data_IF_557611461152
#
_entry.id   IF_557611461152
#
_cell.length_a   1.000
_cell.length_b   1.000
_cell.length_c   1.000
_cell.angle_alpha   90.00
_cell.angle_beta   90.00
_cell.angle_gamma   90.00
#
_symmetry.space_group_name_H-M   'P 1'
#
loop_
_entity.id
_entity.type
_entity.pdbx_description
1 polymer ?
#
# COMPACT_ATOMS: atom_id res chain seq x y z
N UNK A 1 6.28 38.10 16.09
CA UNK A 1 4.91 38.13 15.66
C UNK A 1 4.15 36.98 15.55
N UNK A 2 3.21 36.58 16.30
CA UNK A 2 2.55 35.48 16.12
C UNK A 2 1.74 35.80 15.31
N UNK A 3 1.78 35.17 14.09
CA UNK A 3 0.42 34.42 13.78
C UNK A 3 -0.36 33.14 13.98
N UNK A 4 -1.73 33.54 14.52
CA UNK A 4 -2.61 32.34 14.95
C UNK A 4 -3.19 32.23 13.69
N UNK A 5 -3.31 30.74 13.28
CA UNK A 5 -4.23 29.78 12.35
C UNK A 5 -5.19 29.96 13.16
N UNK A 6 -6.14 30.16 12.56
CA UNK A 6 -7.92 30.20 12.26
C UNK A 6 -8.24 28.72 11.83
N UNK A 7 -8.16 27.74 12.54
CA UNK A 7 -8.95 26.34 11.79
C UNK A 7 -10.46 26.97 11.95
N UNK A 8 -11.23 27.33 10.58
CA UNK A 8 -12.31 27.14 10.64
C UNK A 8 -13.03 25.71 10.34
N UNK A 9 -14.16 25.28 10.83
CA UNK A 9 -14.94 23.95 10.69
C UNK A 9 -15.88 23.74 9.26
N UNK A 10 -15.07 23.11 8.44
CA UNK A 10 -15.63 23.03 7.41
C UNK A 10 -16.84 21.57 7.33
N UNK A 11 -17.99 21.84 8.17
CA UNK A 11 -18.83 20.85 8.33
C UNK A 11 -20.52 22.17 8.51
N UNK A 12 -20.38 23.01 7.28
CA UNK A 12 -21.51 23.91 7.88
C UNK A 12 -21.85 24.88 6.33
N UNK A 13 -21.62 23.64 5.42
CA UNK A 13 -22.05 24.81 4.35
C UNK A 13 -22.54 23.49 2.85
N UNK A 14 -23.60 23.05 3.70
CA UNK A 14 -25.16 22.40 2.75
C UNK A 14 -26.66 22.91 2.90
N UNK A 15 -26.32 23.81 3.58
CA UNK A 15 -27.71 24.79 4.09
C UNK A 15 -27.87 26.69 3.40
N UNK A 16 -27.60 27.30 2.38
CA UNK A 16 -27.95 28.05 2.15
C UNK A 16 -28.32 28.30 0.62
N UNK A 17 -29.24 27.61 0.05
CA UNK A 17 -29.71 28.71 -1.26
C UNK A 17 -30.05 29.97 -0.96
N UNK A 18 -29.34 30.80 -1.65
CA UNK A 18 -29.88 32.40 -1.90
C UNK A 18 -31.02 32.24 -3.24
N UNK A 19 -32.29 32.74 -2.54
CA UNK A 19 -33.16 33.17 -2.97
C UNK A 19 -33.01 34.18 -4.27
N UNK A 20 -32.83 33.98 -5.65
CA UNK A 20 -33.50 35.28 -6.28
C UNK A 20 -35.01 35.17 -6.92
N UNK A 21 -35.72 35.58 -7.06
CA UNK A 21 -36.95 36.10 -7.31
C UNK A 21 -37.30 35.95 -8.67
N UNK A 22 -38.16 35.44 -9.49
CA UNK A 22 -38.71 35.50 -11.05
C UNK A 22 -40.13 35.02 -11.01
N UNK A 23 -40.99 35.50 -10.48
CA UNK A 23 -42.44 35.11 -10.77
C UNK A 23 -43.35 34.55 -11.92
N UNK A 24 -43.67 33.49 -12.04
CA UNK A 24 -45.30 33.33 -12.86
C UNK A 24 -45.55 32.22 -12.93
N UNK A 25 -46.78 31.62 -12.37
CA UNK A 25 -48.37 31.20 -12.96
C UNK A 25 -48.23 29.55 -12.74
N UNK A 26 -49.07 28.94 -11.46
CA UNK A 26 -49.90 27.91 -11.60
C UNK A 26 -50.33 27.01 -12.40
N UNK A 27 -50.28 26.07 -12.17
CA UNK A 27 -51.56 25.13 -12.68
C UNK A 27 -51.85 23.72 -11.50
N UNK A 28 -52.51 23.85 -10.92
CA UNK A 28 -53.15 23.11 -9.71
C UNK A 28 -53.59 21.30 -10.74
N UNK A 29 -53.22 19.90 -9.64
CA UNK A 29 -54.29 18.93 -10.28
C UNK A 29 -53.77 17.99 -9.31
N UNK A 30 -54.36 17.75 -8.17
CA UNK A 30 -54.86 16.62 -7.89
C UNK A 30 -54.04 15.32 -7.30
N UNK A 31 -54.20 14.96 -6.29
CA UNK A 31 -54.27 13.66 -5.45
C UNK A 31 -54.86 12.25 -6.25
N UNK A 32 -54.47 11.46 -5.99
CA UNK A 32 -54.40 10.27 -5.39
C UNK A 32 -53.54 9.09 -4.77
N UNK A 33 -53.73 8.78 -3.57
CA UNK A 33 -53.49 7.25 -3.05
C UNK A 33 -54.51 6.48 -3.34
N UNK A 34 -53.85 5.28 -3.06
CA UNK A 34 -54.80 3.54 -2.44
C UNK A 34 -54.07 3.38 -1.39
N UNK A 35 -54.21 3.31 -0.49
CA UNK A 35 -55.04 2.22 0.80
C UNK A 35 -53.81 0.63 0.80
N UNK A 36 -53.61 0.45 1.85
CA UNK A 36 -53.27 -0.73 2.60
C UNK A 36 -54.09 -1.73 2.13
N UNK A 37 -53.32 -2.97 2.10
CA UNK A 37 -53.61 -4.11 2.48
C UNK A 37 -53.50 -5.00 3.18
N UNK A 38 -53.00 -5.33 4.55
CA UNK A 38 -52.62 -6.36 5.70
C UNK A 38 -52.99 -7.56 5.34
N UNK A 39 -51.80 -8.85 5.23
CA UNK A 39 -51.63 -10.23 5.15
C UNK A 39 -50.80 -10.95 6.01
N UNK A 40 -51.02 -11.20 7.05
CA UNK A 40 -50.41 -12.01 8.35
C UNK A 40 -50.75 -13.29 7.89
N UNK A 41 -50.13 -14.48 7.64
CA UNK A 41 -50.05 -15.74 8.28
C UNK A 41 -48.88 -15.95 9.19
N UNK A 42 -48.96 -16.69 10.42
CA UNK A 42 -48.41 -17.08 11.46
C UNK A 42 -47.10 -18.45 11.23
N UNK A 43 -46.45 -19.04 11.84
CA UNK A 43 -45.62 -20.23 11.80
C UNK A 43 -45.81 -21.64 11.52
N UNK A 44 -44.79 -22.57 11.16
CA UNK A 44 -45.06 -23.51 11.33
C UNK A 44 -43.46 -24.08 12.04
N UNK A 45 -43.67 -25.01 12.72
CA UNK A 45 -42.88 -26.15 13.91
C UNK A 45 -42.47 -26.83 12.76
N UNK A 46 -41.10 -27.19 12.63
CA UNK A 46 -40.54 -28.59 12.52
C UNK A 46 -39.19 -28.75 13.05
N UNK A 47 -38.74 -29.18 14.01
CA UNK A 47 -38.35 -30.42 14.40
C UNK A 47 -36.77 -30.66 14.61
N UNK A 48 -36.09 -30.48 15.70
CA UNK A 48 -34.98 -30.96 16.43
C UNK A 48 -34.33 -32.44 15.96
N UNK A 49 -33.46 -33.10 15.01
CA UNK A 49 -32.66 -33.78 15.24
C UNK A 49 -31.33 -33.69 15.46
N UNK A 50 -30.90 -34.16 16.46
CA UNK A 50 -29.28 -34.55 17.05
C UNK A 50 -28.95 -35.99 16.54
N UNK A 51 -28.08 -36.35 15.98
CA UNK A 51 -27.48 -37.54 16.15
C UNK A 51 -26.29 -37.73 17.45
N UNK A 52 -26.56 -38.37 18.25
CA UNK A 52 -25.74 -39.25 19.42
C UNK A 52 -24.25 -39.10 18.61
N UNK A 53 -23.29 -39.42 19.69
CA UNK A 53 -22.01 -39.38 20.49
C UNK A 53 -21.75 -41.30 20.08
N UNK A 54 -20.53 -41.40 19.71
CA UNK A 54 -20.01 -42.73 19.38
C UNK A 54 -18.77 -42.66 20.27
N UNK A 55 -18.44 -42.69 21.19
CA UNK A 55 -17.36 -43.26 22.01
C UNK A 55 -16.70 -44.93 21.46
N UNK A 56 -15.34 -45.31 21.46
CA UNK A 56 -15.14 -46.40 21.50
C UNK A 56 -13.43 -46.30 21.88
N UNK A 57 -13.32 -46.52 23.01
CA UNK A 57 -11.84 -47.02 23.87
C UNK A 57 -11.48 -47.95 23.00
N UNK A 58 -10.01 -48.40 23.14
CA UNK A 58 -9.45 -49.73 23.15
C UNK A 58 -7.71 -49.53 23.16
N UNK A 59 -7.47 -49.88 24.14
CA UNK A 59 -6.58 -50.32 25.07
C UNK A 59 -5.41 -51.29 24.02
N UNK A 60 -4.29 -51.01 25.00
CA UNK A 60 -2.73 -51.79 25.53
C UNK A 60 -2.52 -52.93 24.29
N UNK A 61 -1.11 -52.56 24.43
CA UNK A 61 0.12 -53.23 24.84
C UNK A 61 1.14 -53.23 23.85
N UNK A 62 2.20 -53.37 24.54
CA UNK A 62 2.97 -53.91 25.65
C UNK A 62 4.44 -54.63 25.00
N UNK A 63 5.86 -54.18 25.79
CA UNK A 63 7.00 -55.18 25.56
C UNK A 63 7.22 -55.12 24.08
N UNK A 64 8.99 -55.35 24.32
CA UNK A 64 10.36 -55.52 24.83
C UNK A 64 11.26 -55.33 24.11
N UNK A 65 12.35 -54.79 25.01
CA UNK A 65 13.54 -54.71 24.97
C UNK A 65 14.46 -55.90 24.04
N UNK A 66 15.24 -55.87 23.44
CA UNK A 66 16.76 -56.59 23.30
C UNK A 66 17.60 -55.42 23.04
N UNK A 67 18.71 -55.67 23.43
CA UNK A 67 19.99 -55.08 23.37
C UNK A 67 20.81 -56.28 22.76
N UNK A 68 21.65 -55.59 21.47
CA UNK A 68 22.76 -56.36 21.20
C UNK A 68 24.00 -55.34 21.00
N UNK A 69 25.10 -55.59 21.53
CA UNK A 69 26.46 -54.81 21.26
C UNK A 69 27.38 -55.28 19.95
N UNK A 70 27.89 -54.89 19.91
CA UNK A 70 29.29 -54.29 19.16
C UNK A 70 29.59 -55.31 17.63
N UNK A 71 30.45 -54.35 16.90
CA UNK A 71 31.18 -54.71 16.31
C UNK A 71 31.64 -53.06 15.49
N UNK A 72 33.00 -52.62 16.32
CA UNK A 72 33.75 -51.84 15.58
C UNK A 72 34.59 -52.18 14.17
N UNK A 73 34.27 -51.44 12.82
CA UNK A 73 34.81 -51.42 11.99
C UNK A 73 35.39 -49.95 11.23
N UNK A 74 36.67 -49.48 11.80
CA UNK A 74 36.95 -48.33 11.37
C UNK A 74 37.43 -48.68 9.79
N UNK A 75 36.34 -47.78 9.06
CA UNK A 75 36.98 -47.73 7.22
C UNK A 75 36.43 -46.26 7.27
N UNK A 76 37.62 -45.40 7.03
CA UNK A 76 37.77 -44.16 6.66
C UNK A 76 36.69 -43.96 5.47
N UNK A 77 35.73 -42.86 4.89
CA UNK A 77 35.01 -42.59 3.86
C UNK A 77 36.07 -42.07 3.07
N UNK A 78 35.74 -41.85 1.24
CA UNK A 78 36.66 -41.41 0.47
C UNK A 78 35.81 -39.55 0.53
N UNK A 79 37.26 -38.90 0.68
CA UNK A 79 36.85 -37.49 0.65
C UNK A 79 36.43 -37.21 -0.63
N UNK A 80 35.07 -36.94 -0.56
CA UNK A 80 34.19 -36.42 -1.86
C UNK A 80 34.14 -34.77 -1.84
N UNK A 81 35.11 -34.58 -3.19
CA UNK A 81 35.13 -32.55 -2.54
C UNK A 81 34.10 -32.72 -3.44
N UNK A 82 32.68 -32.47 -3.24
CA UNK A 82 31.43 -31.62 -3.45
C UNK A 82 32.15 -30.56 -3.70
N UNK A 83 32.68 -29.81 -4.51
CA UNK A 83 32.26 -28.18 -4.85
C UNK A 83 31.21 -28.01 -4.26
N UNK A 84 31.22 -26.77 -3.91
CA UNK A 84 30.05 -26.41 -3.14
C UNK A 84 29.32 -25.49 -4.47
N UNK A 85 28.26 -25.14 -4.72
CA UNK A 85 27.79 -24.32 -5.93
C UNK A 85 28.19 -22.82 -5.25
N UNK A 86 28.73 -22.12 -6.97
CA UNK A 86 29.33 -20.75 -6.41
C UNK A 86 27.82 -19.68 -5.52
N UNK A 87 28.23 -19.50 -4.41
CA UNK A 87 27.44 -18.29 -3.67
C UNK A 87 27.55 -17.35 -4.68
N UNK A 88 26.16 -16.56 -4.96
CA UNK A 88 26.13 -15.38 -4.97
C UNK A 88 27.17 -14.32 -4.78
N UNK A 89 28.18 -13.79 -5.81
CA UNK A 89 28.71 -12.59 -4.75
C UNK A 89 28.17 -11.85 -4.15
N UNK A 90 28.35 -11.21 -2.88
CA UNK A 90 27.02 -10.64 -1.80
C UNK A 90 28.46 -9.13 -2.55
N UNK A 91 27.32 -8.56 -3.24
CA UNK A 91 28.29 -7.20 -3.04
C UNK A 91 28.91 -6.59 -1.83
N UNK A 92 29.64 -5.47 -2.01
CA UNK A 92 30.36 -5.20 -0.88
C UNK A 92 29.51 -3.99 -0.05
N UNK A 93 28.98 -4.07 0.24
CA UNK A 93 27.69 -3.23 1.45
C UNK A 93 27.12 -3.80 2.50
N UNK A 94 27.41 -3.99 3.48
CA UNK A 94 27.03 -4.55 5.02
C UNK A 94 25.44 -5.40 5.12
N UNK A 95 25.10 -5.39 4.01
CA UNK A 95 23.85 -6.32 3.95
C UNK A 95 23.83 -7.80 3.42
N UNK A 96 23.31 -8.32 3.89
CA UNK A 96 23.07 -10.09 3.66
C UNK A 96 22.13 -10.42 3.00
N UNK A 97 21.68 -9.58 2.00
CA UNK A 97 20.84 -9.44 0.85
C UNK A 97 20.59 -8.88 -0.23
N UNK A 98 20.34 -9.28 -1.74
CA UNK A 98 19.80 -8.71 -2.57
C UNK A 98 18.64 -7.51 -2.82
N UNK A 99 19.02 -6.60 -3.15
CA UNK A 99 18.32 -5.18 -3.35
C UNK A 99 17.74 -4.74 -4.46
N UNK A 100 16.77 -3.92 -4.45
CA UNK A 100 16.66 -2.47 -5.94
C UNK A 100 17.69 -2.61 -6.44
N UNK A 101 19.02 -2.15 -6.13
CA UNK A 101 20.16 -1.87 -6.74
C UNK A 101 20.86 -3.07 -7.49
N UNK A 102 21.07 -4.35 -6.97
CA UNK A 102 21.05 -5.42 -7.35
C UNK A 102 20.81 -5.79 -8.43
N UNK A 103 21.43 -6.91 -9.51
CA UNK A 103 21.07 -7.44 -10.30
C UNK A 103 19.98 -8.48 -10.27
N UNK A 104 19.21 -9.19 -10.97
CA UNK A 104 18.54 -10.27 -10.19
C UNK A 104 18.74 -11.39 -10.33
N UNK A 105 18.82 -12.24 -9.42
CA UNK A 105 19.78 -13.48 -9.53
C UNK A 105 19.54 -14.63 -10.51
N UNK A 106 20.01 -15.45 -11.20
CA UNK A 106 19.80 -16.25 -12.12
C UNK A 106 18.46 -17.26 -11.99
N UNK A 107 17.46 -16.97 -12.81
CA UNK A 107 16.74 -17.55 -12.76
C UNK A 107 15.32 -17.27 -12.22
N UNK A 108 15.61 -15.58 -11.86
CA UNK A 108 14.48 -15.29 -11.26
C UNK A 108 13.62 -15.28 -11.89
N UNK A 109 12.08 -14.85 -11.36
CA UNK A 109 11.04 -14.43 -12.17
C UNK A 109 10.85 -12.95 -12.20
N UNK A 110 11.27 -12.73 -13.32
CA UNK A 110 10.96 -11.10 -13.59
C UNK A 110 9.59 -10.38 -13.77
N UNK A 111 9.76 -8.79 -13.80
CA UNK A 111 8.41 -8.18 -13.69
C UNK A 111 8.33 -7.85 -15.15
N UNK A 112 6.81 -7.91 -15.56
CA UNK A 112 6.63 -7.64 -16.84
C UNK A 112 7.25 -6.77 -17.65
N UNK A 113 7.16 -6.38 -18.49
CA UNK A 113 8.03 -5.00 -18.96
C UNK A 113 7.04 -3.98 -19.20
N UNK A 114 7.37 -2.81 -18.67
CA UNK A 114 6.19 -1.92 -18.94
C UNK A 114 5.73 -1.44 -19.96
N UNK A 115 4.69 -1.42 -20.15
CA UNK A 115 4.20 -0.96 -21.14
C UNK A 115 4.39 0.11 -22.47
N UNK A 116 4.47 0.67 -23.11
CA UNK A 116 4.26 1.92 -23.87
C UNK A 116 3.50 2.59 -23.82
N UNK A 117 3.22 4.21 -23.37
CA UNK A 117 2.40 4.87 -23.66
C UNK A 117 1.62 4.94 -24.65
N UNK A 118 0.29 4.52 -24.62
CA UNK A 118 -0.74 4.76 -26.35
C UNK A 118 -0.80 6.36 -26.93
N UNK A 119 0.09 7.02 -26.02
CA UNK A 119 0.23 8.36 -26.53
C UNK A 119 1.15 9.46 -26.91
N UNK A 120 1.73 10.47 -26.85
CA UNK A 120 2.87 11.12 -26.92
C UNK A 120 3.39 11.27 -25.98
N UNK A 121 4.69 10.87 -25.06
CA UNK A 121 4.63 11.59 -23.23
C UNK A 121 5.23 12.92 -23.73
N UNK A 122 4.80 13.79 -22.37
CA UNK A 122 5.42 15.21 -22.64
C UNK A 122 6.84 15.08 -22.30
N UNK A 123 7.87 15.96 -22.59
CA UNK A 123 8.91 15.85 -21.96
C UNK A 123 9.12 16.48 -20.55
N UNK A 124 9.64 15.63 -19.70
CA UNK A 124 9.27 15.58 -18.31
C UNK A 124 10.11 16.75 -17.25
N UNK A 125 9.34 17.37 -16.89
CA UNK A 125 9.71 18.15 -15.65
C UNK A 125 10.43 17.20 -14.38
N UNK A 126 11.46 17.69 -14.07
CA UNK A 126 12.16 16.77 -13.06
C UNK A 126 12.51 17.76 -11.89
N UNK A 127 12.22 17.12 -10.58
CA UNK A 127 12.40 18.53 -9.19
C UNK A 127 11.03 18.79 -9.05
N UNK A 128 11.44 19.93 -8.15
CA UNK A 128 10.39 20.54 -7.57
C UNK A 128 10.39 22.42 -7.26
N UNK A 129 10.19 23.19 -7.82
CA UNK A 129 10.71 24.50 -7.39
C UNK A 129 9.24 25.19 -7.35
N UNK A 130 9.33 25.94 -6.35
CA UNK A 130 7.67 27.24 -6.09
C UNK A 130 7.55 27.65 -7.49
N UNK A 131 6.25 27.82 -8.08
CA UNK A 131 5.88 28.02 -9.23
C UNK A 131 6.47 27.17 -10.51
N UNK A 132 7.00 25.88 -9.92
CA UNK A 132 7.86 25.16 -10.99
C UNK A 132 5.91 24.28 -11.50
N UNK A 133 5.81 23.95 -13.13
CA UNK A 133 4.70 23.66 -13.76
C UNK A 133 4.82 22.22 -13.80
N UNK A 134 3.27 21.75 -13.41
CA UNK A 134 3.30 20.24 -12.92
C UNK A 134 3.58 19.75 -14.40
N UNK A 135 4.13 18.52 -14.79
CA UNK A 135 3.93 17.30 -15.95
C UNK A 135 2.27 17.15 -16.02
N UNK A 136 2.28 17.31 -17.54
CA UNK A 136 0.66 16.86 -17.74
C UNK A 136 -0.18 15.85 -18.85
N UNK A 137 -0.34 14.93 -18.56
CA UNK A 137 -0.89 13.66 -19.81
C UNK A 137 -2.32 14.10 -19.77
N UNK A 138 -2.60 13.79 -20.80
CA UNK A 138 -4.42 14.20 -21.20
C UNK A 138 -4.86 12.50 -20.98
N UNK A 139 -5.92 12.77 -20.42
CA UNK A 139 -6.61 11.15 -20.06
C UNK A 139 -7.72 11.63 -20.23
N UNK A 140 -8.16 10.87 -21.06
CA UNK A 140 -9.51 10.47 -21.69
C UNK A 140 -10.88 9.60 -20.52
N UNK A 141 -11.80 10.60 -20.11
CA UNK A 141 -12.85 10.46 -18.85
C UNK A 141 -13.76 10.27 -19.72
N UNK A 142 -14.76 9.29 -20.03
CA UNK A 142 -16.03 9.12 -21.27
C UNK A 142 -16.12 9.90 -22.36
N UNK A 143 -16.68 11.18 -22.07
CA UNK A 143 -16.33 11.45 -23.70
C UNK A 143 -15.32 12.81 -23.84
N UNK A 144 -15.16 13.13 -22.14
CA UNK A 144 -14.41 14.46 -21.74
C UNK A 144 -12.90 14.00 -22.43
N UNK A 145 -11.92 14.98 -23.02
CA UNK A 145 -10.24 14.77 -22.22
C UNK A 145 -9.98 15.61 -20.76
N UNK A 146 -9.58 14.99 -20.56
CA UNK A 146 -9.00 15.95 -18.78
C UNK A 146 -7.76 15.74 -18.53
N UNK A 147 -6.96 17.04 -18.28
CA UNK A 147 -5.33 17.21 -18.00
C UNK A 147 -5.23 17.00 -16.77
N UNK A 148 -4.10 15.24 -16.91
CA UNK A 148 -3.69 15.14 -15.03
C UNK A 148 -2.37 15.24 -14.75
N UNK A 149 -2.16 15.99 -13.91
CA UNK A 149 -1.03 16.44 -12.92
C UNK A 149 0.13 15.59 -12.15
N UNK A 150 1.52 15.79 -12.28
CA UNK A 150 2.20 15.02 -11.51
C UNK A 150 3.15 14.95 -11.09
N UNK A 151 4.00 15.23 -10.07
CA UNK A 151 5.35 15.91 -10.11
C UNK A 151 6.34 14.68 -10.36
N UNK A 152 7.67 14.53 -10.81
CA UNK A 152 8.60 13.49 -11.30
C UNK A 152 9.90 14.37 -10.27
N UNK A 153 10.31 13.55 -9.28
CA UNK A 153 11.26 13.69 -8.25
C UNK A 153 12.35 12.73 -8.56
N UNK A 154 13.56 13.15 -9.23
CA UNK A 154 14.39 12.31 -9.15
C UNK A 154 16.25 12.66 -8.62
N UNK A 155 17.21 11.89 -8.52
CA UNK A 155 18.09 12.69 -7.84
C UNK A 155 18.73 13.74 -8.79
N UNK A 156 19.98 14.55 -7.65
CA UNK A 156 19.60 15.48 -8.73
C UNK A 156 20.88 15.25 -9.67
N UNK A 157 21.80 14.51 -9.28
CA UNK A 157 23.30 13.88 -10.02
C UNK A 157 23.23 12.32 -10.94
N UNK A 158 21.93 11.69 -11.04
CA UNK A 158 21.54 11.31 -11.84
C UNK A 158 22.25 10.53 -13.07
N UNK A 159 23.06 9.51 -13.23
CA UNK A 159 23.20 9.16 -14.72
C UNK A 159 22.34 8.75 -14.95
N UNK A 160 22.51 8.89 -16.50
CA UNK A 160 21.42 8.57 -17.71
C UNK A 160 21.69 6.67 -17.57
N UNK A 161 22.74 6.35 -17.44
CA UNK A 161 22.78 5.06 -17.46
C UNK A 161 22.38 4.47 -15.89
N UNK A 162 22.07 4.93 -14.69
CA UNK A 162 22.02 4.61 -13.71
C UNK A 162 20.02 3.71 -13.54
N UNK A 163 20.17 2.46 -13.31
CA UNK A 163 18.94 1.84 -13.06
C UNK A 163 18.26 2.37 -11.62
N UNK A 164 17.05 3.02 -11.78
CA UNK A 164 16.87 3.75 -10.83
C UNK A 164 14.68 3.01 -10.32
N UNK A 165 15.09 2.63 -9.19
CA UNK A 165 13.83 2.06 -9.22
C UNK A 165 12.63 3.15 -8.87
N UNK A 166 11.12 2.92 -8.55
CA UNK A 166 10.31 4.36 -9.10
C UNK A 166 9.61 3.40 -7.65
N UNK A 167 8.99 4.69 -6.57
CA UNK A 167 7.83 4.60 -5.98
C UNK A 167 6.99 6.36 -6.24
N UNK A 168 5.65 5.47 -5.96
CA UNK A 168 4.45 6.27 -6.30
C UNK A 168 3.95 6.82 -5.19
N UNK A 169 3.80 8.33 -5.00
CA UNK A 169 3.21 8.38 -3.91
C UNK A 169 1.95 9.50 -3.46
N UNK A 170 0.69 8.69 -3.15
CA UNK A 170 -0.36 8.87 -3.25
C UNK A 170 -0.78 10.17 -1.82
N UNK A 171 -1.00 11.81 -2.30
CA UNK A 171 -1.43 12.06 -1.33
C UNK A 171 -2.63 11.61 -0.41
N UNK A 172 -3.00 12.40 0.70
CA UNK A 172 -4.34 12.27 1.51
C UNK A 172 -5.55 13.27 1.29
N UNK A 173 -6.84 13.21 2.04
CA UNK A 173 -7.71 13.91 1.72
C UNK A 173 -7.15 15.71 2.39
N UNK A 174 -7.61 16.54 1.64
CA UNK A 174 -6.91 17.84 1.62
C UNK A 174 -5.75 18.09 1.23
N UNK A 175 -4.64 16.92 1.17
CA UNK A 175 -3.29 17.27 0.41
C UNK A 175 -3.53 17.56 -1.14
N UNK A 176 -2.44 17.67 -1.37
CA UNK A 176 -2.13 17.94 -2.64
C UNK A 176 -0.14 17.83 -3.01
N UNK A 177 0.05 17.30 -4.31
CA UNK A 177 1.30 16.88 -4.93
C UNK A 177 2.77 17.35 -3.98
N UNK A 178 2.26 18.99 -3.84
CA UNK A 178 3.58 19.35 -3.01
C UNK A 178 3.35 19.35 -1.84
N UNK A 179 2.53 19.14 -0.98
CA UNK A 179 2.30 18.53 0.32
C UNK A 179 2.81 17.59 0.57
N UNK A 180 2.82 16.37 -0.12
CA UNK A 180 3.86 15.31 0.09
C UNK A 180 4.84 15.65 -0.34
N UNK A 181 5.35 16.15 -0.97
CA UNK A 181 6.49 16.30 -1.80
C UNK A 181 7.68 16.80 -0.47
N UNK A 182 6.97 17.73 0.01
CA UNK A 182 7.28 18.67 0.70
C UNK A 182 7.61 18.04 2.51
N UNK A 183 6.52 17.29 3.07
CA UNK A 183 6.48 16.79 4.34
C UNK A 183 7.06 15.44 4.02
N UNK A 184 7.42 14.55 3.18
CA UNK A 184 8.07 13.38 2.87
C UNK A 184 9.69 13.68 2.46
N UNK A 185 9.81 15.15 2.53
CA UNK A 185 11.28 15.24 2.24
C UNK A 185 12.25 14.45 0.76
N UNK A 186 10.95 14.58 0.47
CA UNK A 186 11.36 13.32 -1.09
C UNK A 186 12.51 13.49 -1.81
N UNK A 187 12.95 15.12 -1.93
CA UNK A 187 14.42 15.19 -2.99
C UNK A 187 15.40 14.83 -2.11
N UNK A 188 15.75 15.49 -0.76
CA UNK A 188 16.44 14.43 -0.11
C UNK A 188 17.07 12.64 0.27
N UNK A 189 15.29 12.24 0.03
CA UNK A 189 15.05 10.84 -0.18
C UNK A 189 15.62 9.92 -1.54
N UNK A 190 15.07 11.08 -2.44
CA UNK A 190 15.78 10.33 -3.82
C UNK A 190 17.55 10.19 -4.17
N UNK A 191 17.70 11.85 -3.41
CA UNK A 191 19.52 11.70 -3.80
C UNK A 191 19.88 10.66 -2.69
N UNK A 192 19.23 10.45 -1.39
CA UNK A 192 20.13 9.51 -0.68
C UNK A 192 19.67 7.86 -1.10
N UNK A 193 18.68 7.53 -1.25
CA UNK A 193 18.06 6.15 -1.35
C UNK A 193 17.62 5.97 -3.55
N UNK A 194 18.63 6.69 -3.82
CA UNK A 194 18.87 6.58 -5.09
C UNK A 194 17.00 5.70 -6.07
N UNK A 195 16.31 6.78 -6.41
CA UNK A 195 14.66 6.31 -6.78
C UNK A 195 14.69 7.20 -7.38
N UNK A 196 13.30 7.08 -8.42
CA UNK A 196 12.48 7.82 -8.86
C UNK A 196 10.79 7.85 -8.48
N UNK A 197 10.84 9.37 -7.25
CA UNK A 197 9.36 9.64 -6.81
C UNK A 197 8.60 10.23 -7.73
N UNK A 198 7.04 9.28 -7.50
CA UNK A 198 6.50 10.08 -8.96
C UNK A 198 5.14 10.53 -7.61
N UNK A 199 4.90 11.65 -7.70
CA UNK A 199 3.86 11.90 -7.09
C UNK A 199 2.53 12.90 -7.56
N UNK A 200 1.56 12.29 -8.09
CA UNK A 200 0.08 11.99 -8.68
C UNK A 200 -0.38 13.65 -8.28
N UNK A 201 -1.09 14.54 -8.64
CA UNK A 201 -2.02 15.26 -8.27
C UNK A 201 -3.75 14.90 -8.41
N UNK A 202 -4.36 14.85 -8.16
CA UNK A 202 -5.43 14.35 -7.35
C UNK A 202 -6.78 14.78 -8.62
N UNK A 203 -7.64 14.11 -9.17
CA UNK A 203 -8.84 15.30 -9.64
C UNK A 203 -9.84 15.61 -8.95
N UNK A 204 -9.81 17.36 -9.29
CA UNK A 204 -10.86 18.04 -8.60
C UNK A 204 -12.19 17.25 -8.58
N UNK A 205 -12.76 16.48 -9.01
CA UNK A 205 -14.06 16.21 -9.07
C UNK A 205 -14.25 15.13 -8.35
N UNK A 206 -13.45 14.30 -7.20
CA UNK A 206 -13.37 13.25 -7.04
C UNK A 206 -13.49 13.79 -5.44
N UNK A 207 -14.57 13.20 -4.81
CA UNK A 207 -14.85 13.99 -3.35
C UNK A 207 -14.12 13.23 -2.40
N UNK A 208 -13.31 12.13 -2.30
CA UNK A 208 -11.76 12.20 -1.62
C UNK A 208 -10.50 11.79 -2.18
N UNK A 209 -10.65 12.69 -3.22
CA UNK A 209 -9.12 12.49 -4.44
C UNK A 209 -9.05 11.88 -4.81
N UNK A 210 -8.96 10.72 -4.31
CA UNK A 210 -9.14 9.14 -5.13
C UNK A 210 -10.18 8.25 -5.17
N UNK A 211 -10.75 7.34 -6.08
CA UNK A 211 -11.81 6.50 -6.09
C UNK A 211 -11.54 5.04 -5.71
N UNK A 212 -11.35 5.39 -4.28
CA UNK A 212 -11.02 4.45 -3.29
C UNK A 212 -12.77 3.68 -2.45
N UNK A 213 -13.85 4.36 -2.55
CA UNK A 213 -14.73 4.42 -2.04
C UNK A 213 -16.19 2.80 -2.87
N UNK A 214 -16.71 2.35 -1.42
CA UNK A 214 -17.44 1.76 -2.17
C UNK A 214 -18.18 2.09 -3.20
N UNK A 215 -19.16 3.88 -2.98
CA UNK A 215 -19.59 4.62 -4.07
C UNK A 215 -19.21 5.07 -5.36
N UNK A 216 -17.91 4.83 -4.89
CA UNK A 216 -16.84 5.33 -6.82
C UNK A 216 -17.24 4.44 -7.30
N UNK A 217 -17.30 4.52 -8.81
CA UNK A 217 -17.40 4.15 -9.87
C UNK A 217 -16.27 2.92 -10.06
N UNK A 218 -16.03 1.79 -10.82
CA UNK A 218 -15.42 0.95 -11.33
C UNK A 218 -14.67 1.67 -12.39
N UNK A 219 -15.29 2.65 -13.09
CA UNK A 219 -14.80 3.40 -14.25
C UNK A 219 -14.06 4.31 -13.84
N UNK A 220 -13.86 5.23 -12.49
CA UNK A 220 -13.30 6.00 -11.90
C UNK A 220 -11.93 5.50 -11.62
N UNK A 221 -12.35 3.93 -10.90
CA UNK A 221 -10.91 3.45 -10.26
C UNK A 221 -9.79 3.12 -11.52
N UNK A 222 -10.54 2.20 -12.54
CA UNK A 222 -10.00 2.18 -13.82
C UNK A 222 -9.03 3.51 -14.91
N UNK A 223 -9.76 4.42 -14.68
CA UNK A 223 -9.24 5.40 -14.87
C UNK A 223 -8.01 6.52 -14.55
N UNK A 224 -7.88 5.69 -12.87
CA UNK A 224 -6.72 6.15 -11.96
C UNK A 224 -5.45 5.06 -12.65
N UNK A 225 -6.17 3.70 -12.44
CA UNK A 225 -4.88 2.65 -12.87
C UNK A 225 -4.75 2.73 -14.03
N UNK A 226 -5.19 3.37 -15.19
CA UNK A 226 -4.49 3.95 -16.47
C UNK A 226 -3.82 5.24 -16.33
N UNK A 227 -4.24 5.98 -15.57
CA UNK A 227 -3.32 6.84 -14.95
C UNK A 227 -1.70 6.83 -14.80
N UNK A 228 -1.85 5.73 -13.94
CA UNK A 228 -0.61 4.99 -12.73
C UNK A 228 0.42 4.29 -14.15
N UNK A 229 -0.52 3.95 -14.86
CA UNK A 229 0.62 3.13 -15.96
C UNK A 229 0.67 3.91 -16.99
N UNK A 230 0.08 4.90 -17.67
CA UNK A 230 0.66 6.03 -18.03
C UNK A 230 1.49 6.98 -17.60
N UNK A 231 2.01 7.26 -16.55
CA UNK A 231 2.88 8.20 -15.77
C UNK A 231 3.83 7.11 -15.78
N UNK A 232 4.15 5.91 -15.26
CA UNK A 232 5.21 4.62 -15.19
C UNK A 232 5.80 4.94 -16.86
N UNK A 233 5.12 4.40 -17.74
CA UNK A 233 5.28 4.32 -19.02
C UNK A 233 6.07 5.16 -19.09
N UNK A 234 5.46 7.37 -19.13
CA UNK A 234 6.46 8.15 -19.60
C UNK A 234 7.39 8.32 -18.82
N UNK A 235 7.64 8.01 -17.75
CA UNK A 235 9.20 7.69 -17.15
C UNK A 235 9.92 6.95 -17.60
N UNK A 236 9.39 5.64 -17.77
CA UNK A 236 10.26 4.70 -18.58
C UNK A 236 10.89 4.75 -19.69
N UNK A 237 10.42 5.74 -20.65
CA UNK A 237 10.79 6.28 -21.65
C UNK A 237 11.55 7.09 -21.62
N UNK A 238 12.11 8.25 -20.50
CA UNK A 238 13.19 8.92 -20.34
C UNK A 238 14.04 8.69 -19.46
N UNK A 239 13.82 7.71 -18.36
CA UNK A 239 14.87 6.88 -17.63
C UNK A 239 15.09 5.81 -17.86
N UNK A 240 16.21 5.53 -17.25
CA UNK A 240 16.51 3.78 -17.14
C UNK A 240 15.93 3.55 -15.93
N UNK A 241 15.11 2.85 -15.95
CA UNK A 241 13.39 2.42 -14.82
C UNK A 241 14.06 1.00 -14.58
N UNK A 242 14.36 0.89 -13.43
CA UNK A 242 14.36 -0.31 -12.38
C UNK A 242 12.51 -1.14 -12.55
N UNK A 243 12.28 -2.19 -13.75
CA UNK A 243 11.27 -2.58 -13.71
C UNK A 243 11.23 -3.31 -12.68
N UNK A 244 12.31 -4.17 -11.84
CA UNK A 244 11.72 -4.65 -10.98
C UNK A 244 11.70 -4.44 -9.59
N UNK A 245 11.47 -3.00 -8.98
CA UNK A 245 11.75 -2.15 -8.11
C UNK A 245 10.13 -1.11 -8.42
N UNK A 246 8.73 -1.16 -8.98
CA UNK A 246 8.31 -0.47 -9.05
C UNK A 246 7.66 -0.59 -7.94
N UNK A 247 7.39 0.43 -6.92
CA UNK A 247 6.20 0.79 -6.01
C UNK A 247 5.52 1.36 -5.38
N UNK A 248 4.89 1.59 -4.22
CA UNK A 248 3.23 2.34 -4.22
C UNK A 248 3.35 2.23 -2.92
N UNK A 249 2.53 3.95 -2.33
CA UNK A 249 2.43 4.26 -1.33
C UNK A 249 1.10 5.68 -0.84
N UNK A 250 0.91 5.74 -0.14
CA UNK A 250 -0.03 6.22 0.12
C UNK A 250 -0.26 6.76 1.89
N UNK A 251 -0.99 7.80 1.77
CA UNK A 251 -1.40 8.49 3.26
C UNK A 251 -2.76 8.14 3.14
N UNK A 252 -3.63 7.82 4.30
CA UNK A 252 -4.80 8.02 4.58
C UNK A 252 -5.52 7.76 3.23
N UNK A 253 -6.31 8.56 2.79
CA UNK A 253 -7.11 8.74 1.70
C UNK A 253 -6.21 8.10 0.52
N UNK A 254 -4.69 8.17 0.11
CA UNK A 254 -4.09 7.87 -1.04
C UNK A 254 -3.05 6.23 -0.49
N UNK A 255 -3.81 6.16 0.39
CA UNK A 255 -3.41 4.80 0.89
C UNK A 255 -4.67 3.53 0.50
N UNK A 256 -5.89 4.41 0.93
CA UNK A 256 -6.82 3.30 0.60
C UNK A 256 -6.60 3.17 -0.87
N UNK A 257 -6.32 4.35 -1.07
CA UNK A 257 -6.37 4.02 -2.98
C UNK A 257 -5.04 2.83 -3.46
N UNK A 258 -3.96 3.35 -2.84
CA UNK A 258 -2.65 2.32 -2.91
C UNK A 258 -3.01 0.86 -2.79
N UNK A 259 -3.99 0.49 -1.77
CA UNK A 259 -4.59 -0.66 -1.31
C UNK A 259 -5.05 -1.38 -2.66
N UNK A 260 -6.19 -0.24 -3.43
CA UNK A 260 -6.59 -0.42 -4.92
C UNK A 260 -6.23 -0.74 -6.08
N UNK A 261 -4.72 0.05 -5.74
CA UNK A 261 -3.88 0.24 -7.01
C UNK A 261 -3.10 -1.22 -6.56
N UNK A 262 -2.69 -1.71 -5.20
CA UNK A 262 -2.14 -3.15 -5.33
C UNK A 262 -2.51 -4.30 -5.69
N UNK A 263 -3.99 -3.69 -5.79
CA UNK A 263 -4.90 -5.18 -6.29
C UNK A 263 -4.85 -5.33 -7.95
N UNK A 264 -5.00 -3.78 -8.29
CA UNK A 264 -5.29 -3.77 -9.86
C UNK A 264 -4.52 -3.72 -10.68
N UNK A 265 -2.83 -3.53 -10.19
CA UNK A 265 -1.86 -3.68 -10.56
C UNK A 265 -0.83 -4.42 -9.99
N UNK A 266 -1.12 -5.17 -8.89
CA UNK A 266 0.17 -5.72 -8.41
C UNK A 266 0.60 -6.60 -9.67
N UNK A 267 0.57 -7.33 -10.35
CA UNK A 267 1.42 -7.79 -11.77
C UNK A 267 3.01 -6.88 -11.84
N UNK A 268 2.64 -5.47 -11.74
CA UNK A 268 3.37 -4.45 -11.89
C UNK A 268 4.76 -4.01 -10.74
N UNK A 269 3.78 -4.18 -9.84
CA UNK A 269 4.30 -3.51 -8.31
C UNK A 269 5.37 -4.62 -7.70
N UNK A 270 6.18 -3.99 -7.29
CA UNK A 270 7.29 -5.11 -6.43
C UNK A 270 6.85 -5.31 -4.97
N UNK A 271 5.88 -3.77 -4.19
CA UNK A 271 5.75 -4.22 -2.68
C UNK A 271 5.12 -3.17 -2.63
N UNK A 272 4.07 -2.85 -1.59
CA UNK A 272 3.28 -1.37 -1.22
C UNK A 272 3.58 -1.41 0.09
N UNK A 273 3.38 -0.15 0.67
CA UNK A 273 2.80 0.56 1.84
C UNK A 273 1.31 1.31 1.81
N UNK A 274 0.59 1.03 2.62
CA UNK A 274 -0.35 1.43 3.75
C UNK A 274 -0.55 2.12 4.55
N UNK A 275 -0.30 3.79 4.55
CA UNK A 275 -0.37 4.37 5.43
C UNK A 275 -1.36 5.15 6.30
N UNK A 276 -1.65 4.43 7.10
CA UNK A 276 -3.27 4.49 7.40
C UNK A 276 -4.34 4.41 6.37
N UNK A 277 -4.64 3.07 5.90
CA UNK A 277 -5.03 3.51 5.12
C UNK A 277 -5.99 1.79 5.07
N UNK A 278 -6.09 0.89 4.00
CA UNK A 278 -6.62 -0.61 4.14
C UNK A 278 -7.83 -0.62 2.97
N UNK A 279 -8.67 -1.47 3.35
CA UNK A 279 -10.16 -2.10 2.50
C UNK A 279 -11.08 -2.50 3.17
N UNK A 280 -12.00 -3.27 2.88
CA UNK A 280 -13.34 -3.07 3.41
C UNK A 280 -14.38 -1.95 4.06
N UNK A 281 -15.28 -2.36 4.52
CA UNK A 281 -16.67 -1.48 5.22
C UNK A 281 -17.16 -0.91 4.09
N UNK A 282 -16.81 0.46 4.30
CA UNK A 282 -17.39 1.83 2.94
C UNK A 282 -15.89 1.77 2.05
N UNK A 283 -14.89 1.08 2.06
CA UNK A 283 -13.90 1.16 1.27
C UNK A 283 -13.89 -0.11 0.22
N UNK A 284 -13.84 0.03 -1.03
CA UNK A 284 -13.94 -0.91 -2.00
C UNK A 284 -13.04 -2.11 -1.50
N UNK A 285 -13.54 -3.64 -1.81
CA UNK A 285 -12.78 -4.48 -0.81
C UNK A 285 -11.09 -4.96 -1.55
N UNK A 286 -10.53 -5.60 -0.91
CA UNK A 286 -9.27 -6.05 -1.61
C UNK A 286 -9.82 -7.07 -2.87
N UNK A 287 -8.71 -6.63 -3.71
CA UNK A 287 -8.78 -7.77 -4.99
C UNK A 287 -7.40 -8.18 -4.60
N UNK A 288 -7.39 -9.97 -4.88
CA UNK A 288 -5.96 -10.29 -4.58
C UNK A 288 -5.32 -10.16 -5.82
N UNK A 289 -4.26 -9.91 -6.04
CA UNK A 289 -3.35 -10.22 -6.96
C UNK A 289 -2.74 -11.23 -7.06
N UNK A 290 -2.51 -11.55 -8.67
CA UNK A 290 -1.31 -12.98 -8.67
C UNK A 290 -0.18 -12.70 -8.15
N UNK A 291 0.85 -12.32 -8.02
CA UNK A 291 1.95 -12.06 -7.28
C UNK A 291 1.58 -11.31 -5.97
N UNK A 292 2.69 -12.19 -5.13
CA UNK A 292 2.36 -11.97 -3.59
C UNK A 292 3.39 -11.25 -3.40
N UNK A 293 3.07 -9.73 -3.49
CA UNK A 293 4.43 -8.60 -3.37
C UNK A 293 4.08 -8.92 -1.44
N UNK A 294 5.69 -8.47 -1.03
CA UNK A 294 5.44 -7.85 -0.07
C UNK A 294 4.67 -6.25 0.40
N UNK A 295 4.19 -6.78 1.64
CA UNK A 295 3.27 -5.20 2.13
C UNK A 295 3.64 -4.89 3.58
N UNK A 296 3.38 -3.38 3.61
CA UNK A 296 3.82 -2.58 5.17
C UNK A 296 2.61 -1.81 5.62
N UNK A 297 1.85 -2.21 6.63
CA UNK A 297 0.47 -1.82 6.70
C UNK A 297 1.03 -0.97 7.53
N UNK A 298 0.97 0.39 8.21
CA UNK A 298 1.01 0.75 9.10
C UNK A 298 -0.18 1.97 9.22
N UNK A 299 -0.72 1.76 11.07
CA UNK A 299 -1.74 2.57 11.40
C UNK A 299 -1.66 2.82 12.67
N UNK A 300 -2.26 3.99 13.21
CA UNK A 300 -1.97 4.80 14.01
C UNK A 300 -2.64 4.11 15.62
N UNK A 301 -3.70 2.98 15.96
CA UNK A 301 -3.82 2.27 16.64
C UNK A 301 -5.18 2.58 17.09
N UNK A 302 -5.99 2.09 18.07
CA UNK A 302 -7.21 2.08 18.30
C UNK A 302 -8.06 3.15 17.84
N UNK A 303 -7.29 4.43 18.62
CA UNK A 303 -8.11 5.67 17.90
C UNK A 303 -7.88 5.91 16.41
N UNK A 304 -7.30 5.73 15.47
CA UNK A 304 -6.53 5.91 13.77
C UNK A 304 -8.62 6.09 13.26
N UNK A 305 -8.93 7.06 13.59
CA UNK A 305 -10.24 7.34 13.11
C UNK A 305 -10.22 9.06 12.76
N UNK A 306 -10.22 8.73 11.24
CA UNK A 306 -10.66 10.18 10.03
C UNK A 306 -12.28 10.24 9.46
N UNK A 307 -12.79 11.55 9.79
CA UNK A 307 -14.05 11.82 9.48
C UNK A 307 -15.13 10.81 9.50
N UNK A 308 -15.56 9.91 8.74
CA UNK A 308 -15.84 8.63 8.97
C UNK A 308 -15.57 7.36 9.09
N UNK A 309 -14.34 6.79 8.70
CA UNK A 309 -13.28 5.89 8.45
C UNK A 309 -12.94 5.52 9.37
N UNK A 310 -12.81 4.31 9.83
CA UNK A 310 -12.17 3.57 11.10
C UNK A 310 -11.02 2.94 10.59
N UNK A 311 -9.71 3.80 10.44
CA UNK A 311 -8.40 3.39 10.01
C UNK A 311 -7.89 2.15 10.53
N UNK A 312 -8.28 1.89 12.08
CA UNK A 312 -7.76 0.75 12.45
C UNK A 312 -8.44 -0.39 11.96
N UNK A 313 -9.65 -0.52 11.42
CA UNK A 313 -10.41 -1.45 11.11
C UNK A 313 -9.90 -2.00 9.27
N UNK A 314 -10.23 -1.06 8.58
CA UNK A 314 -9.89 -1.14 7.28
C UNK A 314 -8.40 -1.19 6.89
N UNK A 315 -7.77 -1.40 8.12
CA UNK A 315 -6.13 -1.74 8.00
C UNK A 315 -5.79 -3.11 8.27
N UNK A 316 -6.70 -3.29 8.99
CA UNK A 316 -6.85 -4.82 10.10
C UNK A 316 -7.72 -5.70 9.02
N UNK A 317 -8.27 -5.43 7.93
CA UNK A 317 -9.11 -6.17 7.26
C UNK A 317 -8.31 -6.44 5.96
N UNK A 318 -7.29 -4.98 5.81
CA UNK A 318 -6.16 -5.06 4.74
C UNK A 318 -5.16 -6.06 4.90
N UNK A 319 -4.52 -6.52 5.99
CA UNK A 319 -3.66 -7.31 6.92
C UNK A 319 -4.31 -9.36 6.75
N UNK A 320 -5.44 -9.10 7.22
CA UNK A 320 -6.25 -10.43 7.06
C UNK A 320 -5.80 -10.79 5.42
N UNK A 321 -6.89 -9.97 4.57
CA UNK A 321 -6.46 -10.24 3.19
C UNK A 321 -5.22 -10.61 2.61
N UNK A 322 -4.22 -9.83 3.07
CA UNK A 322 -2.97 -10.18 2.69
C UNK A 322 -2.65 -11.05 2.99
N UNK A 323 -2.41 -11.80 4.59
CA UNK A 323 -2.07 -13.27 5.28
C UNK A 323 -2.73 -14.03 4.49
N UNK A 324 -3.92 -14.34 4.28
CA UNK A 324 -5.06 -15.43 3.92
C UNK A 324 -4.78 -15.39 2.68
N UNK A 325 -4.03 -14.49 1.78
CA UNK A 325 -3.54 -14.33 0.19
C UNK A 325 -1.96 -14.99 0.24
N UNK A 326 -1.48 -14.89 1.12
CA UNK A 326 0.01 -15.29 1.61
C UNK A 326 0.86 -14.69 1.16
N UNK A 327 0.56 -13.12 1.17
CA UNK A 327 2.41 -12.09 1.21
C UNK A 327 2.59 -12.00 2.64
N UNK A 328 3.92 -11.38 2.43
CA UNK A 328 4.73 -11.09 3.41
C UNK A 328 3.93 -10.00 4.03
N UNK A 329 3.95 -9.70 4.99
CA UNK A 329 3.28 -8.57 6.08
C UNK A 329 4.24 -8.40 7.00
N UNK A 330 4.55 -6.37 6.51
CA UNK A 330 4.78 -6.30 8.43
C UNK A 330 3.75 -4.63 8.94
N UNK A 331 3.87 -4.93 10.19
CA UNK A 331 2.38 -4.81 10.62
C UNK A 331 3.22 -3.72 11.38
N UNK A 332 2.57 -2.30 11.44
CA UNK A 332 3.34 -0.97 11.81
C UNK A 332 2.28 -0.67 12.78
N UNK A 333 2.34 -0.61 14.38
CA UNK A 333 1.34 0.01 14.85
C UNK A 333 1.34 0.43 16.03
N UNK A 334 1.83 2.27 15.54
CA UNK A 334 2.17 3.11 16.63
C UNK A 334 0.19 3.85 17.65
N UNK A 335 1.04 4.95 18.46
CA UNK A 335 -0.32 5.86 18.86
C UNK A 335 -0.41 6.77 18.80
N UNK A 336 -0.42 7.11 17.13
CA UNK A 336 -0.14 8.68 17.22
C UNK A 336 -1.94 9.31 16.31
N UNK A 337 -3.00 8.52 16.54
CA UNK A 337 -4.12 8.45 16.05
C UNK A 337 -4.23 8.58 14.54
N UNK A 338 -4.82 9.13 13.62
CA UNK A 338 -4.62 9.64 12.57
C UNK A 338 -3.78 10.73 12.18
N UNK A 339 -2.80 10.70 12.54
CA UNK A 339 -1.12 11.31 12.77
C UNK A 339 -0.44 10.38 12.14
N UNK A 340 0.94 11.49 11.56
CA UNK A 340 2.31 10.93 11.40
C UNK A 340 2.89 10.54 12.86
N UNK A 341 3.61 9.82 12.22
CA UNK A 341 4.06 9.30 14.11
C UNK A 341 5.53 9.48 13.49
N UNK A 342 6.39 10.02 14.67
CA UNK A 342 7.73 9.81 14.89
C UNK A 342 8.44 9.19 14.24
N UNK A 343 9.22 9.06 13.67
CA UNK A 343 10.33 8.30 13.01
C UNK A 343 11.79 8.72 13.07
N UNK A 344 12.06 8.03 14.07
CA UNK A 344 13.79 8.89 14.38
C UNK A 344 14.69 8.20 13.86
N UNK A 345 15.31 9.13 13.02
CA UNK A 345 16.44 8.94 12.12
C UNK A 345 17.56 9.23 12.55
N UNK A 346 19.03 8.48 12.25
CA UNK A 346 20.62 8.87 12.34
C UNK A 346 20.28 10.08 11.83
N UNK A 347 21.37 11.40 12.34
CA UNK A 347 21.72 12.27 12.17
C UNK A 347 22.30 12.79 10.29
N UNK A 348 21.65 13.23 9.36
CA UNK A 348 21.96 13.33 8.16
C UNK A 348 21.67 12.29 7.43
N UNK A 349 20.62 11.61 7.56
CA UNK A 349 19.28 10.57 7.08
C UNK A 349 18.13 11.44 6.62
N UNK A 350 17.66 11.25 5.47
CA UNK A 350 16.00 11.86 4.90
C UNK A 350 15.27 11.31 6.07
N UNK A 351 14.28 12.28 6.37
CA UNK A 351 13.16 11.96 6.72
C UNK A 351 12.72 10.52 6.64
N UNK A 352 11.64 9.36 7.52
CA UNK A 352 11.52 8.00 7.04
C UNK A 352 12.82 7.25 6.66
N UNK A 353 13.71 7.51 6.42
CA UNK A 353 14.62 6.48 6.14
C UNK A 353 14.65 5.53 6.01
N UNK A 354 13.87 4.41 7.02
CA UNK A 354 13.55 3.03 7.25
C UNK A 354 12.33 2.42 6.27
N UNK A 355 11.30 3.76 5.76
CA UNK A 355 10.03 3.17 4.94
C UNK A 355 10.98 3.53 3.53
N UNK A 356 11.40 4.09 2.92
CA UNK A 356 12.33 4.31 1.73
C UNK A 356 13.08 2.80 1.81
N UNK A 357 14.07 2.40 2.63
CA UNK A 357 14.52 1.31 2.72
C UNK A 357 13.62 -0.18 2.30
N UNK A 358 12.59 -0.31 3.05
CA UNK A 358 11.80 -1.38 2.82
C UNK A 358 11.03 -1.31 1.55
N UNK A 359 11.10 -0.59 0.68
CA UNK A 359 10.91 -0.39 -1.17
C UNK A 359 12.20 -1.25 -1.52
N UNK A 360 13.05 -0.60 -1.30
CA UNK A 360 14.55 -0.97 -1.81
C UNK A 360 14.84 -2.36 -1.65
N UNK A 361 14.29 -3.11 -0.25
CA UNK A 361 14.82 -4.37 -0.14
C UNK A 361 14.11 -5.59 -0.69
N UNK A 362 12.80 -5.04 -1.34
CA UNK A 362 11.71 -5.80 -1.92
C UNK A 362 11.64 -5.89 -3.25
N UNK A 363 12.53 -6.68 -4.35
CA UNK A 363 12.19 -5.89 -5.39
C UNK A 363 11.47 -7.67 -5.86
N UNK A 364 11.29 -7.28 -7.17
CA UNK A 364 9.91 -8.27 -7.83
C UNK A 364 10.48 -9.72 -7.82
N UNK A 365 10.88 -10.27 -8.13
CA UNK A 365 11.72 -11.09 -8.21
C UNK A 365 11.97 -12.11 -6.76
N UNK A 366 11.34 -11.47 -5.68
CA UNK A 366 11.60 -12.32 -4.42
C UNK A 366 10.28 -13.48 -4.88
N UNK A 367 10.99 -14.17 -3.90
CA UNK A 367 9.53 -15.42 -4.19
C UNK A 367 8.19 -15.14 -3.35
N UNK A 368 7.20 -15.68 -3.81
CA UNK A 368 5.96 -14.99 -3.96
C UNK A 368 5.62 -15.22 -1.91
N UNK A 369 5.46 -14.05 -1.31
CA UNK A 369 5.11 -14.13 0.06
C UNK A 369 6.83 -13.96 0.65
N UNK A 370 7.34 -13.92 -0.11
CA UNK A 370 8.98 -13.85 0.49
C UNK A 370 9.55 -12.88 1.15
N UNK A 371 10.15 -12.16 2.42
CA UNK A 371 10.80 -10.98 2.82
C UNK A 371 12.02 -11.41 2.99
N UNK A 372 13.42 -10.94 2.49
CA UNK A 372 14.77 -10.99 3.55
C UNK A 372 14.63 -10.72 5.05
N UNK A 373 13.32 -10.04 5.06
CA UNK A 373 13.36 -9.31 6.88
C UNK A 373 12.80 -10.63 7.52
N UNK A 374 12.40 -12.03 6.82
CA UNK A 374 12.34 -13.50 7.35
C UNK A 374 13.47 -13.85 8.00
N UNK A 375 14.26 -14.15 7.10
CA UNK A 375 15.91 -14.64 7.76
C UNK A 375 16.92 -13.73 8.12
N UNK A 376 16.64 -12.39 7.71
CA UNK A 376 17.92 -11.33 8.33
C UNK A 376 17.24 -10.58 9.75
N UNK A 377 15.90 -10.39 9.44
CA UNK A 377 14.99 -9.60 10.61
C UNK A 377 14.99 -8.18 10.33
N UNK A 378 14.19 -7.69 10.88
CA UNK A 378 13.61 -6.22 10.61
C UNK A 378 15.10 -5.27 10.85
N UNK A 379 15.45 -4.15 9.71
CA UNK A 379 16.17 -3.58 9.45
C UNK A 379 16.40 -2.64 10.81
N UNK A 380 17.74 -2.69 11.61
CA UNK A 380 18.02 -1.29 11.88
C UNK A 380 17.48 -0.28 12.02
N UNK A 381 16.53 0.50 12.62
CA UNK A 381 16.00 1.77 12.62
C UNK A 381 14.59 1.98 12.09
N UNK A 382 13.95 0.82 11.94
CA UNK A 382 13.17 0.47 11.62
C UNK A 382 12.09 0.37 13.20
N UNK A 383 11.19 1.43 13.46
CA UNK A 383 10.36 1.29 14.90
C UNK A 383 10.52 -0.04 15.29
N UNK A 384 10.22 0.05 16.73
CA UNK A 384 9.89 -0.95 18.26
C UNK A 384 8.45 -1.62 17.84
N UNK A 385 8.03 -0.90 17.09
CA UNK A 385 6.15 -0.88 17.15
C UNK A 385 5.92 -1.68 15.49
N UNK A 386 6.95 -2.18 14.90
CA UNK A 386 6.91 -2.93 13.80
C UNK A 386 7.00 -4.13 14.10
N UNK A 387 6.34 -5.18 13.52
CA UNK A 387 6.46 -6.54 13.49
C UNK A 387 6.40 -7.21 12.60
N UNK A 388 7.14 -8.56 12.09
CA UNK A 388 6.73 -9.61 11.04
C UNK A 388 5.47 -10.22 11.55
N UNK A 389 4.38 -10.05 10.43
CA UNK A 389 2.91 -11.02 10.36
C UNK A 389 2.06 -10.72 11.42
N UNK A 390 0.93 -10.37 11.09
CA UNK A 390 -0.69 -9.96 11.34
C UNK A 390 -0.57 -10.41 13.03
N UNK A 391 -0.91 -9.06 13.54
CA UNK A 391 -1.13 -9.25 15.50
C UNK A 391 0.18 -9.39 16.11
N UNK A 392 1.08 -9.37 15.67
CA UNK A 392 2.48 -9.25 15.81
C UNK A 392 2.98 -7.52 16.68
N UNK A 393 2.65 -6.86 15.70
CA UNK A 393 3.04 -5.48 16.31
C UNK A 393 2.86 -5.13 17.94
N UNK A 394 3.14 -4.39 18.27
CA UNK A 394 3.04 -3.77 19.75
C UNK A 394 2.87 -2.43 19.81
N UNK A 395 1.86 -1.72 19.66
CA UNK A 395 1.62 0.18 19.74
C UNK A 395 2.31 0.69 21.37
N UNK A 396 3.27 1.26 21.04
CA UNK A 396 3.94 2.05 22.13
C UNK A 396 2.94 2.66 23.46
N UNK A 397 3.43 2.12 24.73
CA UNK A 397 2.17 2.27 25.59
C UNK A 397 2.13 4.12 26.14
N UNK A 398 2.97 4.75 25.38
CA UNK A 398 2.64 6.64 25.59
C UNK A 398 1.74 6.47 24.27
N UNK A 399 0.97 7.19 24.88
CA UNK A 399 0.18 7.95 23.38
C UNK A 399 0.85 9.37 22.92
N UNK A 400 0.84 9.17 21.92
CA UNK A 400 1.34 10.39 20.86
C UNK A 400 0.33 11.67 21.28
N UNK A 401 0.66 12.49 21.46
CA UNK A 401 -0.11 14.29 21.45
C UNK A 401 -0.47 14.78 20.30
N UNK A 402 -0.73 13.83 19.05
CA UNK A 402 -1.01 14.52 17.72
C UNK A 402 -2.30 14.09 17.26
N UNK A 403 -2.84 14.34 17.05
CA UNK A 403 -4.15 14.26 15.95
C UNK A 403 -4.22 14.91 14.98
N UNK A 404 -3.87 14.62 13.33
CA UNK A 404 -3.83 15.58 12.55
C UNK A 404 -5.36 15.68 11.92
N UNK A 405 -6.49 14.91 12.37
CA UNK A 405 -8.05 14.80 11.53
C UNK A 405 -9.03 15.87 12.67
N UNK A 406 -8.49 16.16 13.43
CA UNK A 406 -9.20 17.06 13.94
C UNK A 406 -9.38 18.35 13.65
#
# INVERSE_FOLDING_TARGET
>A
MRRGFLCLPLLAALACGDDLVGDTDVATLATSEPTSSTGTPGPTDATTTQPTQGSSEGSMSGAETTTTAAATSTSEPPTSTTADPPQPDMGSGGDDFLRCHDDPPDGATLAPDIAAYGGTCPALEVGFMEGQAFNVLPQQLGNNTVERLFLVIAPEDASPDERLPVIFLWHWLGGEAQDFYERGDVQNAVNQKRFIAVIPEARGDLLFKWPFSAIDSDADLQAEFQFFDDMLSCVAEQFNVNKECVSSTGVSAGALFTSQLAGGRGDVLSSFMSLSGGTGGAIKPWTAPAHKMPAMVLWGGPDDFCILIDFEQTSKDLEQNLEAGGHFVLECIHNCNHSTPPFPVDPGQTAFAPLWDFFLDHPYWLAPGESPYNEFGIPEGMPDWCAIGVGNAVPPPEPCDKNECS
#
